data_IF_082202147247
#
_entry.id   IF_082202147247
#
_cell.length_a   1.000
_cell.length_b   1.000
_cell.length_c   1.000
_cell.angle_alpha   90.00
_cell.angle_beta   90.00
_cell.angle_gamma   90.00
#
_symmetry.space_group_name_H-M   'P 1'
#
loop_
_entity.id
_entity.type
_entity.pdbx_description
1 polymer ?
#
# COMPACT_ATOMS: atom_id res chain seq x y z
N UNK A 1 -45.45 34.42 20.27
CA UNK A 1 -45.72 33.12 20.04
C UNK A 1 -44.73 32.72 19.15
N UNK A 2 -44.44 31.70 20.43
CA UNK A 2 -43.46 30.53 20.42
C UNK A 2 -43.54 29.63 19.02
N UNK A 3 -43.32 29.17 17.98
CA UNK A 3 -42.99 27.87 17.22
C UNK A 3 -42.18 27.26 17.74
N UNK A 4 -42.12 26.31 18.56
CA UNK A 4 -41.24 24.98 18.27
C UNK A 4 -41.57 24.42 17.83
N UNK A 5 -40.88 23.98 16.61
CA UNK A 5 -40.16 22.63 15.70
C UNK A 5 -39.97 21.93 16.57
N UNK A 6 -40.64 20.19 16.90
CA UNK A 6 -39.85 19.70 17.92
C UNK A 6 -39.33 18.42 16.88
N UNK A 7 -37.80 18.74 16.79
CA UNK A 7 -37.48 17.72 16.10
C UNK A 7 -37.40 16.19 16.62
N UNK A 8 -38.28 15.58 15.96
CA UNK A 8 -38.27 13.95 16.18
C UNK A 8 -37.20 13.18 15.70
N UNK A 9 -36.12 12.79 16.58
CA UNK A 9 -35.06 12.43 16.76
C UNK A 9 -35.21 10.61 16.74
N UNK A 10 -34.60 9.58 16.24
CA UNK A 10 -34.82 8.25 15.71
C UNK A 10 -34.99 7.72 17.25
N UNK A 11 -34.39 8.20 17.35
CA UNK A 11 -34.11 7.43 19.44
C UNK A 11 -35.65 7.36 20.03
N UNK A 12 -35.97 8.38 20.32
CA UNK A 12 -36.96 9.17 20.94
C UNK A 12 -38.72 8.36 19.86
N UNK A 13 -38.40 8.76 19.07
CA UNK A 13 -39.23 7.35 18.16
C UNK A 13 -39.52 5.96 18.71
N UNK A 14 -37.89 5.37 18.97
CA UNK A 14 -38.36 4.16 19.42
C UNK A 14 -38.67 3.85 20.60
N UNK A 15 -38.29 4.63 21.22
CA UNK A 15 -38.37 4.54 22.75
C UNK A 15 -39.97 4.52 23.36
N UNK A 16 -40.35 5.22 22.13
CA UNK A 16 -42.19 5.73 22.47
C UNK A 16 -43.17 4.74 21.80
N UNK A 17 -42.52 3.29 21.16
CA UNK A 17 -43.43 2.42 20.37
C UNK A 17 -43.33 1.18 20.52
N UNK A 18 -42.58 0.40 21.75
CA UNK A 18 -42.65 -1.22 22.27
C UNK A 18 -42.91 -1.83 21.34
N UNK A 19 -42.54 -1.67 20.12
CA UNK A 19 -42.58 -3.02 19.23
C UNK A 19 -41.77 -2.46 18.18
N UNK A 20 -40.25 -3.29 18.63
CA UNK A 20 -39.44 -3.91 17.15
C UNK A 20 -40.57 -4.02 15.94
N UNK A 21 -40.55 -3.51 15.05
CA UNK A 21 -41.15 -3.80 13.44
C UNK A 21 -39.77 -2.92 12.89
N UNK A 22 -39.09 -4.04 12.32
CA UNK A 22 -38.05 -3.43 11.45
C UNK A 22 -38.69 -3.17 10.10
N UNK A 23 -38.55 -1.30 10.52
CA UNK A 23 -38.62 -0.66 9.29
C UNK A 23 -37.73 -0.61 8.02
N UNK A 24 -38.09 -0.82 6.37
CA UNK A 24 -37.27 -1.52 5.57
C UNK A 24 -36.36 -0.06 5.28
N UNK A 25 -35.35 -0.45 4.65
CA UNK A 25 -34.55 0.71 4.73
C UNK A 25 -35.51 1.79 3.54
N UNK A 26 -35.43 3.13 3.84
CA UNK A 26 -35.82 4.15 3.38
C UNK A 26 -35.06 5.33 3.04
N UNK A 27 -34.49 5.08 1.91
CA UNK A 27 -33.29 6.23 1.38
C UNK A 27 -34.20 7.80 1.53
N UNK A 28 -35.33 7.93 1.84
CA UNK A 28 -35.71 9.21 1.49
C UNK A 28 -35.48 9.62 3.21
N UNK A 29 -35.21 8.75 3.96
CA UNK A 29 -35.39 9.72 5.55
C UNK A 29 -34.12 9.82 6.00
N UNK A 30 -33.02 9.48 5.17
CA UNK A 30 -31.55 10.01 5.14
C UNK A 30 -31.69 12.04 4.50
N UNK A 31 -32.50 12.24 3.85
CA UNK A 31 -32.05 13.56 3.35
C UNK A 31 -32.98 14.44 4.71
N UNK A 32 -33.87 14.26 5.44
CA UNK A 32 -34.15 15.16 6.21
C UNK A 32 -33.28 15.69 7.33
N UNK A 33 -31.92 14.63 7.67
CA UNK A 33 -31.05 15.57 8.24
C UNK A 33 -30.08 16.50 7.33
N UNK A 34 -30.18 17.69 7.25
CA UNK A 34 -29.62 18.36 6.39
C UNK A 34 -28.20 18.83 6.82
N UNK A 35 -27.30 17.60 5.97
CA UNK A 35 -26.09 17.69 5.73
C UNK A 35 -26.05 17.97 4.68
N UNK A 36 -25.41 19.09 4.14
CA UNK A 36 -24.82 19.49 3.48
C UNK A 36 -24.06 18.22 2.70
N UNK A 37 -24.24 17.83 1.65
CA UNK A 37 -22.97 16.72 1.34
C UNK A 37 -21.46 17.97 0.78
N UNK A 38 -21.04 18.16 1.95
CA UNK A 38 -19.53 18.28 2.07
C UNK A 38 -18.94 17.27 1.11
N UNK A 39 -18.80 18.49 -0.36
CA UNK A 39 -18.12 17.92 -1.86
C UNK A 39 -17.47 16.32 -0.72
N UNK A 40 -17.46 15.36 -0.83
CA UNK A 40 -17.39 14.01 -0.51
C UNK A 40 -15.62 14.26 -1.22
N UNK A 41 -14.62 14.35 -0.45
CA UNK A 41 -13.24 14.43 -0.80
C UNK A 41 -12.79 13.13 -1.63
N UNK A 42 -12.13 12.81 -2.14
CA UNK A 42 -12.11 11.86 -3.69
C UNK A 42 -11.29 10.85 -2.77
N UNK A 43 -11.96 9.88 -2.76
CA UNK A 43 -11.20 8.62 -2.04
C UNK A 43 -10.02 8.26 -2.51
N UNK A 44 -8.69 8.43 -2.32
CA UNK A 44 -7.24 8.71 -2.76
C UNK A 44 -7.07 6.97 -2.16
N UNK A 45 -6.19 6.27 -2.70
CA UNK A 45 -5.54 5.11 -2.77
C UNK A 45 -4.06 4.92 -2.95
N UNK A 46 -3.25 4.39 -2.43
CA UNK A 46 -1.83 3.61 -3.00
C UNK A 46 -1.63 2.40 -2.93
N UNK A 47 -0.48 1.55 -3.91
CA UNK A 47 -0.23 0.66 -4.23
C UNK A 47 1.12 0.57 -4.54
N UNK A 48 1.76 -0.11 -3.71
CA UNK A 48 3.46 -0.15 -4.09
C UNK A 48 3.72 -1.76 -4.59
N UNK A 49 4.46 -1.69 -5.63
CA UNK A 49 4.16 -3.50 -6.14
C UNK A 49 6.18 -3.23 -6.05
N UNK A 50 6.61 -4.47 -5.38
CA UNK A 50 8.13 -4.15 -5.09
C UNK A 50 8.64 -5.63 -5.56
N UNK A 51 9.21 -5.50 -6.62
CA UNK A 51 9.91 -6.61 -7.57
C UNK A 51 11.54 -6.82 -6.31
N UNK A 52 11.37 -7.87 -5.77
CA UNK A 52 12.85 -8.35 -5.35
C UNK A 52 13.82 -8.12 -6.28
N UNK A 53 14.72 -7.86 -5.55
CA UNK A 53 16.20 -8.04 -6.27
C UNK A 53 16.81 -7.12 -7.59
N UNK A 54 15.71 -5.81 -7.75
CA UNK A 54 15.86 -5.05 -8.75
C UNK A 54 14.92 -5.16 -10.02
N UNK A 55 15.26 -4.55 -11.01
CA UNK A 55 15.08 -4.50 -12.65
C UNK A 55 16.40 -4.21 -13.32
N UNK A 56 16.56 -5.31 -14.26
CA UNK A 56 17.05 -5.45 -15.17
C UNK A 56 17.34 -3.73 -15.75
N UNK A 57 18.35 -2.64 -15.98
CA UNK A 57 17.79 -1.79 -16.77
C UNK A 57 17.16 -1.35 -17.55
N UNK A 58 17.81 -2.06 -18.69
CA UNK A 58 17.36 -2.22 -20.38
C UNK A 58 16.24 -3.17 -20.73
N UNK A 59 15.97 -3.88 -19.57
CA UNK A 59 14.29 -4.00 -20.07
C UNK A 59 13.25 -3.18 -19.49
N UNK A 60 13.53 -1.75 -18.65
CA UNK A 60 12.44 -0.87 -18.85
C UNK A 60 12.45 0.25 -19.10
N UNK A 61 14.12 0.59 -18.91
CA UNK A 61 14.46 1.98 -19.46
C UNK A 61 14.40 2.63 -20.94
N UNK A 62 13.69 3.49 -21.68
CA UNK A 62 13.67 4.02 -23.03
C UNK A 62 15.11 4.53 -22.97
N UNK A 63 15.51 4.47 -24.02
CA UNK A 63 17.06 4.73 -24.78
C UNK A 63 16.91 6.74 -24.76
N UNK A 64 15.81 7.32 -24.64
CA UNK A 64 15.39 8.39 -24.82
C UNK A 64 14.69 9.19 -23.49
N UNK A 65 14.67 10.28 -23.24
CA UNK A 65 14.16 10.69 -22.41
C UNK A 65 12.83 11.57 -22.84
N UNK A 66 11.78 11.94 -22.81
CA UNK A 66 10.76 12.50 -22.75
C UNK A 66 9.50 12.11 -22.85
N UNK A 67 8.68 12.03 -23.77
CA UNK A 67 7.07 11.26 -23.97
C UNK A 67 7.60 9.95 -24.42
N UNK A 68 6.88 9.16 -23.89
CA UNK A 68 7.20 7.45 -24.07
C UNK A 68 6.79 7.03 -25.41
N UNK A 69 7.47 7.62 -26.28
CA UNK A 69 6.96 6.96 -27.87
C UNK A 69 7.39 5.65 -28.35
N UNK A 70 8.25 4.77 -27.63
CA UNK A 70 8.88 3.57 -27.74
C UNK A 70 9.15 3.17 -26.49
N UNK A 71 8.77 2.15 -25.77
CA UNK A 71 9.50 0.99 -24.65
C UNK A 71 10.41 0.11 -25.29
N UNK A 72 11.40 -0.48 -24.69
CA UNK A 72 12.32 -1.62 -24.70
C UNK A 72 11.60 -2.45 -24.51
N UNK A 73 12.62 -3.73 -25.56
CA UNK A 73 11.84 -5.13 -25.95
C UNK A 73 10.51 -5.51 -25.39
N UNK A 74 11.49 -5.61 -23.86
CA UNK A 74 10.57 -6.65 -22.66
C UNK A 74 9.39 -5.44 -22.36
N UNK A 75 9.31 -4.14 -22.56
CA UNK A 75 8.45 -3.72 -21.62
C UNK A 75 7.17 -3.11 -22.81
N UNK A 76 7.16 -3.99 -23.93
CA UNK A 76 6.45 -3.69 -25.16
C UNK A 76 4.70 -3.92 -24.66
N UNK A 77 4.60 -4.88 -23.39
CA UNK A 77 3.23 -5.14 -23.19
C UNK A 77 2.57 -4.06 -22.06
N UNK A 78 3.46 -2.87 -21.93
CA UNK A 78 3.01 -1.68 -21.42
C UNK A 78 2.43 -0.58 -22.57
N UNK A 79 2.99 -0.85 -23.65
CA UNK A 79 2.30 0.09 -24.57
C UNK A 79 1.25 0.88 -24.59
N UNK A 80 0.11 -0.25 -24.46
CA UNK A 80 -1.37 0.36 -24.12
C UNK A 80 -2.01 1.34 -23.07
N UNK A 81 -0.59 1.39 -22.37
CA UNK A 81 -1.17 1.83 -20.89
C UNK A 81 -0.13 3.27 -20.84
N UNK A 82 1.09 3.37 -21.90
CA UNK A 82 1.81 4.23 -21.82
C UNK A 82 1.61 5.93 -21.66
N UNK A 83 0.20 6.35 -21.82
CA UNK A 83 -0.54 7.35 -21.06
C UNK A 83 -0.41 7.79 -19.69
N UNK A 84 -0.39 6.40 -18.92
CA UNK A 84 -1.13 6.04 -17.97
C UNK A 84 0.19 5.75 -16.42
N UNK A 85 1.17 6.07 -17.19
CA UNK A 85 2.17 5.97 -16.36
C UNK A 85 3.32 6.97 -16.76
N UNK A 86 4.44 7.01 -15.73
CA UNK A 86 5.85 7.61 -16.05
C UNK A 86 6.75 6.94 -15.79
N UNK A 87 8.28 6.69 -16.33
CA UNK A 87 9.31 6.03 -15.87
C UNK A 87 10.41 7.23 -15.57
N UNK A 88 10.55 6.93 -14.04
CA UNK A 88 11.29 7.67 -13.24
C UNK A 88 12.97 6.80 -13.34
N UNK A 89 14.33 7.17 -13.53
CA UNK A 89 15.51 6.54 -13.61
C UNK A 89 16.34 7.52 -13.30
N UNK A 90 17.63 7.04 -12.67
CA UNK A 90 18.62 7.79 -12.44
C UNK A 90 18.29 8.04 -10.61
N UNK A 91 17.15 7.29 -10.07
CA UNK A 91 17.15 7.85 -8.60
C UNK A 91 18.04 7.14 -7.60
N UNK A 92 18.21 7.54 -6.99
CA UNK A 92 19.55 6.96 -5.47
C UNK A 92 18.69 6.99 -4.55
N UNK A 93 19.08 5.73 -3.52
CA UNK A 93 19.15 6.04 -1.97
C UNK A 93 19.85 6.20 -1.73
N UNK A 94 20.49 7.40 -1.07
CA UNK A 94 21.71 8.43 -0.48
C UNK A 94 22.09 7.82 0.83
N UNK A 95 21.16 7.09 1.46
CA UNK A 95 21.62 6.51 2.66
C UNK A 95 21.50 5.17 2.55
N UNK A 96 21.53 4.34 1.91
CA UNK A 96 21.42 2.88 2.27
C UNK A 96 22.12 1.77 1.64
N UNK A 97 23.57 2.27 0.54
CA UNK A 97 24.60 1.33 0.47
C UNK A 97 24.22 0.44 -0.46
N UNK A 98 24.97 -0.69 -0.88
CA UNK A 98 24.61 -1.25 -1.67
C UNK A 98 24.32 -3.07 -0.39
N UNK A 99 24.09 -4.35 -1.18
CA UNK A 99 23.41 -5.34 -0.82
C UNK A 99 21.97 -5.69 -0.44
N UNK A 100 22.19 -6.85 -0.50
CA UNK A 100 20.41 -6.92 -0.80
C UNK A 100 18.87 -6.73 0.60
N UNK A 101 19.95 -5.96 1.21
CA UNK A 101 18.97 -5.42 2.23
C UNK A 101 18.56 -3.90 1.97
N UNK A 102 18.86 -3.32 0.83
CA UNK A 102 18.65 -2.18 0.21
C UNK A 102 17.13 -2.98 -0.79
N UNK A 103 16.39 -3.91 -0.76
CA UNK A 103 15.15 -4.50 -1.64
C UNK A 103 14.32 -4.25 -0.30
N UNK A 104 14.28 -3.86 0.91
CA UNK A 104 13.84 -4.06 1.84
C UNK A 104 13.30 -1.87 2.37
N UNK A 105 14.36 -1.24 1.57
CA UNK A 105 14.13 -0.06 2.06
C UNK A 105 13.52 1.31 0.61
N UNK A 106 12.69 0.11 -0.33
CA UNK A 106 11.78 0.77 -1.41
C UNK A 106 11.09 2.32 -0.55
N UNK A 107 10.52 1.97 0.74
CA UNK A 107 9.49 3.08 0.96
C UNK A 107 10.09 3.74 1.98
N UNK A 108 11.27 3.86 2.55
CA UNK A 108 11.82 4.48 3.37
C UNK A 108 13.03 5.03 2.79
N UNK A 109 13.90 4.61 1.98
CA UNK A 109 15.01 5.00 1.80
C UNK A 109 16.28 4.79 2.95
N UNK A 110 15.99 3.88 4.07
CA UNK A 110 16.48 3.75 5.08
C UNK A 110 16.91 2.19 5.51
N UNK A 111 18.45 1.86 5.47
CA UNK A 111 18.70 0.47 6.62
C UNK A 111 18.68 0.82 7.98
N UNK A 112 18.21 -0.09 8.55
CA UNK A 112 18.58 -0.31 10.08
C UNK A 112 19.46 -0.14 10.66
N UNK A 113 20.79 -0.57 10.22
CA UNK A 113 21.62 -0.52 10.51
C UNK A 113 22.45 0.90 10.44
N UNK A 114 21.63 1.87 9.67
CA UNK A 114 22.42 2.97 9.12
C UNK A 114 21.52 4.24 9.72
N UNK A 115 20.39 4.17 10.68
CA UNK A 115 19.04 4.81 11.17
C UNK A 115 19.92 5.69 12.34
N UNK A 116 21.04 5.04 13.19
CA UNK A 116 21.56 5.50 14.03
C UNK A 116 21.21 5.48 15.10
N UNK A 117 20.33 4.74 15.66
CA UNK A 117 19.64 4.36 16.74
C UNK A 117 17.74 4.74 16.77
N UNK A 118 17.92 5.87 16.00
CA UNK A 118 16.44 6.35 15.55
C UNK A 118 15.73 5.93 14.71
N UNK A 119 15.26 4.48 15.36
CA UNK A 119 13.78 3.90 14.41
C UNK A 119 12.87 4.49 14.29
N UNK A 120 12.40 5.40 14.16
CA UNK A 120 12.29 6.65 13.35
C UNK A 120 11.86 6.76 12.03
N UNK A 121 13.12 6.87 11.62
CA UNK A 121 13.41 6.98 10.16
C UNK A 121 13.16 5.71 9.42
N UNK A 122 13.06 4.46 10.10
CA UNK A 122 12.70 3.32 9.21
C UNK A 122 10.78 3.20 8.60
N UNK A 123 10.19 4.11 8.92
CA UNK A 123 9.02 4.87 9.11
C UNK A 123 8.75 4.43 7.52
N UNK A 124 7.73 3.91 6.60
CA UNK A 124 7.73 3.83 5.57
C UNK A 124 6.46 4.53 5.51
N UNK A 125 6.55 4.68 3.67
CA UNK A 125 5.62 6.02 3.18
C UNK A 125 4.07 5.08 3.35
N UNK A 126 4.30 3.56 2.65
CA UNK A 126 2.81 3.41 2.78
C UNK A 126 2.16 3.27 4.25
N UNK A 127 2.79 3.06 5.08
CA UNK A 127 2.59 2.48 6.63
C UNK A 127 2.30 4.01 7.16
N UNK A 128 3.00 5.29 6.96
CA UNK A 128 2.61 6.85 7.54
C UNK A 128 1.16 7.24 6.59
N UNK A 129 1.14 7.06 5.09
CA UNK A 129 -0.50 7.29 5.04
C UNK A 129 -1.46 6.29 5.09
N UNK A 130 -1.33 5.07 6.16
CA UNK A 130 -1.91 4.70 6.41
C UNK A 130 -2.53 4.49 7.68
N UNK A 131 -1.50 4.93 8.86
CA UNK A 131 -1.72 5.62 9.58
C UNK A 131 -2.80 6.88 10.01
N UNK A 132 -2.82 8.16 8.91
CA UNK A 132 -3.28 9.17 8.02
C UNK A 132 -4.95 8.73 7.77
N UNK A 133 -4.61 7.82 6.67
CA UNK A 133 -6.35 7.97 6.14
C UNK A 133 -6.80 6.30 6.18
N UNK A 134 -5.96 5.33 6.40
CA UNK A 134 -5.90 4.24 6.35
C UNK A 134 -7.72 3.37 7.64
N UNK A 135 -7.99 4.78 8.36
CA UNK A 135 -8.30 4.38 9.84
C UNK A 135 -10.33 3.82 9.30
N UNK A 136 -10.25 4.56 8.33
CA UNK A 136 -12.02 4.58 7.87
C UNK A 136 -12.49 2.80 6.76
N UNK A 137 -11.12 2.29 6.42
CA UNK A 137 -11.36 1.27 5.98
C UNK A 137 -11.04 -0.44 7.22
N UNK A 138 -11.39 -1.24 7.07
CA UNK A 138 -11.51 -2.41 7.99
C UNK A 138 -9.89 -3.07 8.19
N UNK A 139 -9.21 -2.90 6.62
CA UNK A 139 -7.52 -2.77 6.96
C UNK A 139 -6.95 -1.73 6.60
N UNK A 140 -6.47 -0.96 7.30
CA UNK A 140 -5.70 0.17 7.54
C UNK A 140 -4.42 0.11 5.86
N UNK A 141 -3.78 -1.26 6.27
CA UNK A 141 -2.88 -1.62 5.39
C UNK A 141 -2.82 -3.02 5.29
N UNK A 142 -2.72 -3.35 3.60
CA UNK A 142 -2.42 -4.62 3.53
C UNK A 142 -0.94 -5.03 3.04
N UNK A 143 -0.07 -5.99 3.32
CA UNK A 143 1.44 -6.14 2.91
C UNK A 143 0.66 -7.74 2.73
N UNK A 144 1.29 -7.83 1.29
CA UNK A 144 0.63 -9.18 0.57
C UNK A 144 1.97 -9.92 0.16
N UNK A 145 2.36 -11.00 -0.58
CA UNK A 145 3.49 -11.42 -1.27
C UNK A 145 4.19 -12.66 -0.98
N UNK A 146 5.81 -12.53 -1.53
CA UNK A 146 6.39 -13.61 -0.99
C UNK A 146 6.95 -13.58 0.52
N UNK A 147 7.05 -12.56 1.63
CA UNK A 147 7.47 -12.63 3.15
C UNK A 147 8.14 -11.61 3.06
N UNK A 148 9.04 -11.36 2.17
CA UNK A 148 10.09 -10.52 2.65
C UNK A 148 9.36 -9.20 2.77
N UNK A 149 10.17 -8.05 3.82
CA UNK A 149 9.53 -6.89 4.30
C UNK A 149 9.97 -6.03 3.42
N UNK A 150 8.98 -5.05 3.31
CA UNK A 150 9.00 -4.02 2.79
C UNK A 150 8.97 -2.64 3.40
N UNK A 151 7.31 -3.14 4.30
CA UNK A 151 6.69 -2.22 5.10
C UNK A 151 7.32 -1.95 6.72
N UNK A 152 7.68 -0.84 7.33
CA UNK A 152 8.17 -0.86 8.69
C UNK A 152 7.23 0.39 9.10
N UNK A 153 7.22 -0.02 10.89
CA UNK A 153 6.25 1.13 11.29
C UNK A 153 7.48 2.15 12.00
N UNK A 154 7.13 2.63 12.88
CA UNK A 154 7.79 3.97 13.20
C UNK A 154 8.63 3.53 14.83
N UNK A 155 9.10 2.57 15.16
CA UNK A 155 9.62 1.56 15.72
C UNK A 155 10.78 0.55 15.32
N UNK A 156 10.29 0.98 13.55
CA UNK A 156 11.45 -0.54 13.39
C UNK A 156 10.89 -1.33 13.49
N UNK A 157 9.52 -1.84 13.52
CA UNK A 157 9.34 -3.41 13.25
C UNK A 157 8.37 -3.67 11.33
N UNK A 158 8.59 -4.76 11.29
CA UNK A 158 8.35 -5.19 10.09
C UNK A 158 6.71 -5.27 9.74
N UNK A 159 5.65 -4.59 9.10
CA UNK A 159 4.77 -5.12 9.08
C UNK A 159 4.53 -6.95 8.57
N UNK A 160 3.91 -7.72 9.50
CA UNK A 160 3.89 -9.11 8.80
C UNK A 160 3.01 -9.21 7.50
N UNK A 161 3.67 -9.90 6.15
CA UNK A 161 2.99 -9.88 5.23
C UNK A 161 2.20 -11.46 5.09
N UNK A 162 1.00 -11.17 4.25
CA UNK A 162 0.25 -12.25 3.78
C UNK A 162 1.02 -13.05 2.83
N UNK A 163 1.34 -14.14 2.90
CA UNK A 163 1.67 -14.86 1.92
C UNK A 163 1.14 -15.98 0.86
N UNK A 164 -0.36 -15.90 0.96
CA UNK A 164 -1.20 -16.66 0.01
C UNK A 164 -2.23 -15.67 -0.04
N UNK A 165 -2.61 -15.92 -1.77
CA UNK A 165 -3.99 -15.60 -1.59
C UNK A 165 -5.12 -15.85 -0.83
N UNK A 166 -5.06 -17.07 -0.76
CA UNK A 166 -6.18 -18.06 -0.02
C UNK A 166 -6.71 -17.61 1.15
N UNK A 167 -5.84 -17.17 1.81
CA UNK A 167 -5.67 -16.12 3.19
C UNK A 167 -5.87 -14.80 3.06
N UNK A 168 -5.51 -14.37 2.28
CA UNK A 168 -6.05 -12.85 1.79
C UNK A 168 -7.17 -12.47 1.31
N UNK A 169 -7.82 -13.86 0.47
CA UNK A 169 -9.21 -13.46 0.10
C UNK A 169 -9.73 -14.06 1.48
N UNK A 170 -10.00 -14.77 1.86
CA UNK A 170 -10.54 -15.23 3.55
C UNK A 170 -10.28 -14.28 4.25
N UNK A 171 -9.33 -13.20 4.35
CA UNK A 171 -9.41 -12.40 5.56
C UNK A 171 -10.45 -10.80 5.05
N UNK A 172 -10.48 -10.84 3.65
CA UNK A 172 -11.06 -9.92 2.84
C UNK A 172 -12.37 -10.38 2.66
N UNK A 173 -12.82 -11.41 2.36
CA UNK A 173 -14.13 -11.97 1.63
C UNK A 173 -14.83 -12.32 2.83
N UNK A 174 -14.36 -13.95 3.14
CA UNK A 174 -15.09 -14.77 3.87
C UNK A 174 -15.38 -14.45 5.29
N UNK A 175 -16.51 -14.55 5.47
CA UNK A 175 -17.18 -13.71 6.99
C UNK A 175 -16.78 -14.89 7.48
N UNK A 176 -17.01 -14.31 8.86
CA UNK A 176 -15.73 -14.55 10.23
C UNK A 176 -16.84 -15.62 10.70
N UNK A 177 -16.20 -16.96 11.04
CA UNK A 177 -16.94 -17.56 12.12
C UNK A 177 -17.53 -17.13 13.96
N UNK A 178 -18.95 -17.05 14.12
CA UNK A 178 -19.36 -16.64 15.19
C UNK A 178 -18.22 -16.96 16.62
N UNK A 179 -18.05 -18.23 16.88
CA UNK A 179 -16.90 -18.40 17.53
C UNK A 179 -15.78 -17.29 17.39
N UNK A 180 -15.58 -17.51 16.59
CA UNK A 180 -13.71 -16.94 16.22
C UNK A 180 -14.08 -15.35 16.82
N UNK A 181 -15.21 -14.81 16.17
CA UNK A 181 -15.56 -13.34 16.38
C UNK A 181 -15.77 -12.78 17.97
N UNK A 182 -16.56 -14.06 18.85
CA UNK A 182 -16.07 -14.18 20.44
C UNK A 182 -15.18 -13.93 20.88
N UNK A 183 -14.12 -15.15 20.23
CA UNK A 183 -12.77 -15.22 21.07
C UNK A 183 -12.04 -14.28 20.70
N UNK A 184 -11.95 -13.43 19.02
CA UNK A 184 -11.55 -12.20 18.90
C UNK A 184 -11.68 -10.81 19.29
N UNK A 185 -12.79 -10.82 20.04
CA UNK A 185 -13.51 -9.68 20.95
C UNK A 185 -12.88 -9.76 22.58
N UNK A 186 -12.68 -11.18 22.91
CA UNK A 186 -12.46 -11.75 24.18
C UNK A 186 -10.72 -11.05 24.12
N UNK A 187 -9.80 -11.34 23.12
CA UNK A 187 -8.71 -11.06 22.96
C UNK A 187 -8.65 -9.38 22.91
N UNK A 188 -9.50 -8.77 22.22
CA UNK A 188 -9.48 -7.15 21.94
C UNK A 188 -9.34 -6.24 23.49
N UNK A 189 -10.71 -7.27 24.24
CA UNK A 189 -11.15 -6.26 25.44
C UNK A 189 -10.21 -6.49 26.60
N UNK A 190 -8.74 -7.84 26.80
CA UNK A 190 -7.88 -8.17 27.37
C UNK A 190 -7.13 -6.95 27.01
N UNK A 191 -6.54 -7.13 25.46
CA UNK A 191 -5.30 -6.09 25.06
C UNK A 191 -5.85 -4.45 25.59
N UNK A 192 -7.03 -4.10 25.31
CA UNK A 192 -7.62 -2.91 25.82
C UNK A 192 -7.48 -2.25 27.24
N UNK A 193 -7.49 -3.89 28.28
CA UNK A 193 -7.74 -3.50 29.56
C UNK A 193 -6.06 -3.50 30.16
N UNK A 194 -5.43 -4.34 29.47
CA UNK A 194 -3.79 -3.90 29.69
C UNK A 194 -3.62 -2.48 29.36
N UNK A 195 -3.87 -1.93 27.98
CA UNK A 195 -3.69 -1.02 27.85
C UNK A 195 -4.28 0.28 28.92
N UNK A 196 -5.13 0.36 29.37
CA UNK A 196 -6.22 1.01 30.05
C UNK A 196 -5.18 1.60 31.48
N UNK A 197 -4.70 -0.28 32.58
CA UNK A 197 -3.57 -0.37 33.50
C UNK A 197 -1.94 0.36 32.98
N UNK A 198 -1.76 0.18 32.00
CA UNK A 198 -0.26 0.65 31.36
C UNK A 198 -0.35 2.51 31.38
N UNK A 199 -1.74 2.42 30.68
CA UNK A 199 -2.14 4.40 31.28
C UNK A 199 -2.08 4.94 32.21
N UNK A 200 -2.65 4.34 33.08
CA UNK A 200 -2.79 4.82 34.34
C UNK A 200 -1.71 4.60 35.23
N UNK A 201 -1.07 3.90 35.24
CA UNK A 201 0.56 3.66 35.63
C UNK A 201 1.69 4.84 35.13
N UNK A 202 1.37 4.75 34.06
CA UNK A 202 2.28 6.10 32.93
C UNK A 202 1.65 7.43 33.75
N UNK A 203 0.73 7.77 33.83
CA UNK A 203 0.14 9.06 34.11
C UNK A 203 0.72 9.16 35.91
N UNK A 204 0.73 8.47 36.30
CA UNK A 204 1.16 8.21 37.74
C UNK A 204 2.91 8.97 37.70
N UNK A 205 3.50 7.97 36.84
CA UNK A 205 5.34 8.39 36.91
C UNK A 205 5.45 9.43 36.00
N UNK A 206 4.20 9.80 35.66
CA UNK A 206 5.04 11.33 34.74
C UNK A 206 4.99 12.62 35.91
N UNK A 207 4.68 12.13 36.73
CA UNK A 207 4.23 13.54 37.93
C UNK A 207 5.62 13.98 38.15
N UNK A 208 6.68 13.38 38.31
CA UNK A 208 8.27 13.55 38.71
C UNK A 208 9.29 13.55 37.57
N UNK A 209 8.70 13.72 36.36
CA UNK A 209 10.06 14.00 35.25
C UNK A 209 10.64 14.77 34.89
N UNK A 210 11.95 15.07 34.78
CA UNK A 210 12.54 16.00 34.16
C UNK A 210 12.02 16.53 32.69
N UNK A 211 12.69 17.79 32.14
CA UNK A 211 12.33 18.14 30.78
C UNK A 211 12.35 16.89 29.79
N UNK A 212 13.48 16.66 29.72
CA UNK A 212 14.39 15.62 28.44
C UNK A 212 13.82 14.26 28.41
N UNK A 213 13.42 13.61 29.95
CA UNK A 213 12.56 12.86 30.01
C UNK A 213 10.90 12.39 29.95
N UNK A 214 10.42 13.65 30.29
CA UNK A 214 9.03 14.38 30.15
C UNK A 214 8.60 14.25 28.21
N UNK A 215 9.84 14.55 27.72
CA UNK A 215 9.63 14.70 26.36
C UNK A 215 9.50 13.01 25.69
N UNK A 216 9.85 12.09 26.26
CA UNK A 216 10.48 10.96 25.99
C UNK A 216 9.00 9.82 26.39
N UNK A 217 8.41 10.55 27.64
CA UNK A 217 7.42 10.09 28.51
C UNK A 217 6.30 10.22 27.45
N UNK A 218 5.89 11.46 27.17
CA UNK A 218 4.97 11.78 25.88
C UNK A 218 4.92 11.41 24.49
N UNK A 219 6.23 10.93 24.14
CA UNK A 219 6.33 10.15 23.11
C UNK A 219 5.96 8.54 23.52
N UNK A 220 6.15 7.97 24.46
CA UNK A 220 5.51 7.14 25.28
C UNK A 220 4.11 6.77 25.33
N UNK A 221 3.50 7.97 26.15
CA UNK A 221 1.42 7.92 26.50
C UNK A 221 1.11 8.07 24.70
N UNK A 222 1.68 8.87 24.00
CA UNK A 222 1.42 8.97 22.27
C UNK A 222 1.34 7.81 21.54
N UNK A 223 1.95 6.72 21.37
CA UNK A 223 2.40 5.62 21.09
C UNK A 223 1.04 4.50 21.96
N UNK A 224 0.72 4.46 23.24
CA UNK A 224 -0.32 3.83 24.24
C UNK A 224 -1.78 4.42 23.49
N UNK A 225 -1.81 5.41 23.23
CA UNK A 225 -3.03 6.37 22.99
C UNK A 225 -3.20 5.56 21.39
N UNK A 226 -2.21 5.72 20.26
CA UNK A 226 -2.13 5.61 18.98
C UNK A 226 -2.59 3.76 19.08
N UNK A 227 -2.16 3.21 19.57
CA UNK A 227 -2.19 1.67 19.80
C UNK A 227 -3.92 1.06 20.34
N UNK A 228 -4.53 2.15 21.47
CA UNK A 228 -5.43 2.02 22.02
C UNK A 228 -6.60 2.53 20.61
N UNK A 229 -6.46 3.43 19.58
CA UNK A 229 -7.13 3.86 18.98
C UNK A 229 -7.51 2.85 17.85
N UNK A 230 -5.95 1.63 17.68
CA UNK A 230 -6.03 0.53 16.33
C UNK A 230 -7.12 -0.30 17.08
N UNK A 231 -6.59 -0.49 18.78
CA UNK A 231 -7.90 -1.94 19.20
C UNK A 231 -9.13 -1.70 18.91
N UNK A 232 -9.31 -0.41 19.67
CA UNK A 232 -10.79 -0.09 19.04
C UNK A 232 -11.41 -0.20 17.77
N UNK A 233 -10.94 0.40 16.66
CA UNK A 233 -10.70 0.10 15.34
C UNK A 233 -11.49 -1.13 14.77
N UNK A 234 -10.50 -1.96 15.52
CA UNK A 234 -10.71 -3.40 15.27
C UNK A 234 -12.17 -3.91 15.56
N UNK A 235 -11.80 -3.51 16.69
CA UNK A 235 -14.05 -4.27 17.51
C UNK A 235 -14.72 -3.24 16.87
N UNK A 236 -14.88 -2.00 16.32
CA UNK A 236 -15.75 -1.91 15.67
C UNK A 236 -16.01 -2.48 14.47
N UNK A 237 -14.95 -3.16 13.52
CA UNK A 237 -14.80 -3.73 12.54
C UNK A 237 -15.43 -5.04 12.33
N UNK A 238 -15.02 -5.97 13.73
CA UNK A 238 -15.27 -6.91 13.69
C UNK A 238 -16.78 -7.49 13.82
N UNK A 239 -17.61 -6.91 14.24
CA UNK A 239 -19.11 -7.06 13.98
C UNK A 239 -19.78 -6.96 12.56
N UNK A 240 -19.10 -5.85 11.49
CA UNK A 240 -19.54 -5.12 10.52
C UNK A 240 -19.06 -7.12 9.56
N UNK A 241 -20.19 -7.00 8.42
CA UNK A 241 -19.86 -7.86 7.20
C UNK A 241 -18.88 -7.61 6.64
N UNK A 242 -18.38 -8.70 6.19
CA UNK A 242 -17.02 -8.21 5.03
C UNK A 242 -17.80 -8.50 3.86
N UNK A 243 -17.10 -7.41 2.53
CA UNK A 243 -17.82 -7.66 1.20
C UNK A 243 -17.89 -8.77 0.84
N UNK A 244 -19.30 -8.66 -0.02
CA UNK A 244 -19.42 -9.98 -0.58
C UNK A 244 -18.95 -9.93 -2.28
N UNK A 245 -18.68 -10.91 -2.91
CA UNK A 245 -18.13 -10.80 -4.19
C UNK A 245 -18.77 -12.62 -5.26
N UNK A 246 -18.81 -12.09 -6.36
CA UNK A 246 -19.17 -13.19 -6.63
C UNK A 246 -18.12 -13.50 -7.57
N UNK A 247 -16.58 -13.42 -7.04
CA UNK A 247 -15.29 -13.60 -7.42
C UNK A 247 -14.86 -15.21 -6.71
N UNK A 248 -14.83 -16.30 -7.62
CA UNK A 248 -14.48 -17.41 -6.44
C UNK A 248 -12.93 -18.28 -7.46
N UNK A 249 -12.02 -17.49 -6.96
CA UNK A 249 -10.64 -17.99 -7.88
C UNK A 249 -10.60 -19.33 -7.58
N UNK A 250 -10.81 -19.93 -6.54
CA UNK A 250 -10.13 -21.26 -6.15
C UNK A 250 -10.93 -22.37 -6.50
N UNK A 251 -12.31 -22.15 -6.67
CA UNK A 251 -13.29 -22.86 -7.31
C UNK A 251 -13.46 -22.98 -8.88
N UNK A 252 -13.20 -22.07 -9.25
CA UNK A 252 -12.66 -21.51 -11.04
C UNK A 252 -11.69 -22.48 -11.71
N UNK A 253 -10.33 -22.36 -10.94
CA UNK A 253 -8.77 -22.81 -11.19
C UNK A 253 -9.06 -24.33 -10.80
N UNK A 254 -9.38 -25.11 -10.35
CA UNK A 254 -9.71 -26.43 -9.82
C UNK A 254 -10.39 -26.81 -11.27
N UNK A 255 -11.36 -26.12 -12.13
CA UNK A 255 -12.05 -26.48 -12.94
C UNK A 255 -11.23 -25.82 -14.38
N UNK A 256 -10.20 -25.94 -14.12
CA UNK A 256 -9.30 -25.10 -15.73
C UNK A 256 -8.26 -25.86 -15.61
N UNK A 257 -7.80 -25.89 -16.79
CA UNK A 257 -7.24 -27.31 -17.72
C UNK A 257 -5.42 -26.00 -17.28
N UNK A 258 -5.72 -24.45 -17.21
CA UNK A 258 -3.96 -23.99 -17.00
C UNK A 258 -4.91 -22.97 -15.63
N UNK A 259 -4.54 -23.53 -14.06
CA UNK A 259 -5.05 -23.08 -13.11
C UNK A 259 -4.64 -21.61 -13.29
N UNK A 260 -5.01 -19.94 -12.63
CA UNK A 260 -4.20 -18.56 -12.94
C UNK A 260 -3.24 -18.77 -11.79
N UNK A 261 -1.96 -17.96 -12.35
CA UNK A 261 -0.68 -18.02 -11.69
C UNK A 261 -1.01 -17.47 -10.33
N UNK A 262 -0.41 -17.82 -9.33
CA UNK A 262 -0.46 -17.25 -7.67
C UNK A 262 -0.48 -15.66 -7.93
N UNK A 263 0.11 -15.05 -8.95
CA UNK A 263 0.32 -13.62 -8.96
C UNK A 263 -0.73 -12.68 -9.17
N UNK A 264 -1.39 -13.31 -10.46
CA UNK A 264 -2.73 -13.30 -10.86
C UNK A 264 -3.89 -12.74 -9.47
N UNK A 265 -3.86 -13.98 -9.03
CA UNK A 265 -5.14 -14.31 -8.32
C UNK A 265 -4.26 -12.72 -6.68
N UNK A 266 -3.30 -12.71 -6.14
CA UNK A 266 -2.86 -11.63 -5.25
C UNK A 266 -3.03 -10.07 -6.29
N UNK A 267 -3.21 -9.98 -7.57
CA UNK A 267 -3.04 -9.14 -8.14
C UNK A 267 -5.22 -9.13 -7.94
N UNK A 268 -5.99 -9.69 -8.44
CA UNK A 268 -7.09 -10.04 -8.29
C UNK A 268 -7.85 -9.73 -7.37
N UNK A 269 -7.48 -10.34 -5.92
CA UNK A 269 -7.90 -10.00 -5.03
C UNK A 269 -7.79 -8.22 -4.31
N UNK A 270 -6.20 -7.92 -4.47
CA UNK A 270 -6.04 -6.83 -4.18
C UNK A 270 -6.80 -5.63 -4.83
N UNK A 271 -7.35 -5.55 -6.23
CA UNK A 271 -8.08 -4.96 -6.90
C UNK A 271 -9.65 -4.90 -6.47
N UNK A 272 -10.22 -6.05 -5.86
CA UNK A 272 -11.56 -6.32 -5.20
C UNK A 272 -11.42 -5.40 -4.09
N UNK A 273 -10.17 -5.60 -3.47
CA UNK A 273 -9.96 -4.81 -1.98
C UNK A 273 -9.90 -3.86 -2.00
N UNK A 274 -9.71 -3.02 -3.15
CA UNK A 274 -9.46 -1.51 -3.37
C UNK A 274 -10.90 -0.99 -3.64
N UNK A 275 -11.47 -1.99 -4.67
CA UNK A 275 -12.80 -1.67 -5.12
C UNK A 275 -13.87 -1.49 -4.00
N UNK A 276 -13.78 -2.34 -2.97
CA UNK A 276 -14.96 -2.73 -2.20
C UNK A 276 -14.65 -1.33 -0.87
N UNK A 277 -13.55 -0.82 -0.87
CA UNK A 277 -12.94 -0.31 0.32
C UNK A 277 -12.42 -0.52 1.43
N UNK A 278 -12.23 -2.20 1.46
CA UNK A 278 -11.82 -3.04 2.30
C UNK A 278 -10.16 -2.30 2.58
N UNK A 279 -9.52 -2.03 1.72
CA UNK A 279 -8.42 -1.28 2.59
C UNK A 279 -8.36 -0.24 1.44
N UNK A 280 -7.02 1.05 1.28
CA UNK A 280 -6.37 1.81 0.45
C UNK A 280 -5.22 2.34 0.13
N UNK A 281 -5.13 0.99 0.72
CA UNK A 281 -3.47 0.88 1.06
C UNK A 281 -2.80 -0.66 1.13
N UNK A 282 -1.83 -0.70 -0.41
CA UNK A 282 -1.64 -2.24 -0.39
C UNK A 282 -0.10 -2.14 -0.86
N UNK A 283 0.82 -3.05 -0.26
CA UNK A 283 2.09 -3.25 -0.38
C UNK A 283 2.35 -4.58 -1.20
N UNK A 284 2.85 -4.86 -2.41
CA UNK A 284 3.01 -5.69 -3.32
C UNK A 284 4.19 -6.56 -3.37
N UNK A 285 4.97 -7.54 -2.82
CA UNK A 285 5.97 -7.67 -2.92
C UNK A 285 6.09 -9.14 -3.66
N UNK A 286 6.55 -8.98 -5.16
CA UNK A 286 6.32 -9.56 -5.84
C UNK A 286 7.51 -11.40 -5.81
N UNK A 287 7.15 -12.46 -6.14
CA UNK A 287 7.92 -13.51 -5.82
C UNK A 287 9.17 -13.41 -6.52
N UNK A 288 10.55 -13.72 -5.58
CA UNK A 288 11.83 -13.02 -6.28
C UNK A 288 12.29 -14.76 -4.97
N UNK A 289 13.47 -14.38 -4.08
CA UNK A 289 14.22 -15.29 -3.49
C UNK A 289 15.43 -16.50 -4.69
N UNK A 290 15.37 -17.17 -4.02
CA UNK A 290 16.63 -18.30 -4.38
C UNK A 290 16.27 -19.29 -4.90
N UNK A 291 14.74 -19.38 -5.59
CA UNK A 291 14.03 -20.34 -6.19
C UNK A 291 14.13 -20.06 -7.90
N UNK A 292 13.06 -20.77 -8.76
CA UNK A 292 12.83 -20.84 -9.77
C UNK A 292 11.77 -19.94 -9.93
N UNK A 293 11.57 -19.02 -11.02
CA UNK A 293 10.10 -18.86 -10.95
C UNK A 293 9.64 -19.13 -12.30
N UNK A 294 8.26 -19.44 -12.32
CA UNK A 294 7.66 -20.64 -13.62
C UNK A 294 7.31 -18.98 -14.78
N UNK A 295 8.40 -18.81 -15.66
CA UNK A 295 8.25 -18.38 -16.45
C UNK A 295 9.01 -19.07 -17.88
N UNK A 296 8.21 -18.88 -18.78
CA UNK A 296 8.42 -19.49 -19.86
C UNK A 296 10.15 -18.91 -20.55
N UNK A 297 10.95 -19.84 -20.82
CA UNK A 297 12.54 -19.73 -21.50
C UNK A 297 13.17 -19.05 -20.13
N UNK A 298 12.72 -19.45 -19.22
CA UNK A 298 13.79 -19.28 -17.73
C UNK A 298 14.23 -20.81 -16.88
N UNK A 299 15.43 -20.74 -17.30
CA UNK A 299 16.01 -22.43 -16.52
C UNK A 299 16.97 -22.24 -15.40
N UNK A 300 16.95 -20.99 -14.86
CA UNK A 300 18.53 -20.89 -14.06
C UNK A 300 17.35 -20.34 -12.77
N UNK A 301 17.46 -20.50 -11.82
CA UNK A 301 16.80 -19.81 -10.22
C UNK A 301 17.36 -18.32 -10.01
N UNK A 302 16.70 -17.10 -10.05
CA UNK A 302 16.05 -16.32 -9.75
C UNK A 302 17.43 -14.94 -9.40
N UNK A 303 17.98 -15.83 -7.99
CA UNK A 303 18.90 -15.24 -7.70
C UNK A 303 20.14 -15.37 -8.17
N UNK A 304 20.37 -16.85 -8.94
CA UNK A 304 21.87 -16.64 -9.91
C UNK A 304 21.99 -15.77 -11.41
N UNK A 305 20.37 -15.45 -11.65
CA UNK A 305 20.01 -14.82 -12.46
C UNK A 305 20.70 -13.43 -12.02
N UNK A 306 19.90 -12.67 -10.84
CA UNK A 306 20.03 -11.43 -10.17
C UNK A 306 21.74 -10.98 -10.36
N UNK A 307 22.98 -12.20 -10.04
CA UNK A 307 24.32 -12.13 -10.32
C UNK A 307 24.42 -12.25 -11.61
N UNK A 308 23.99 -11.65 -12.74
CA UNK A 308 24.30 -12.03 -14.45
C UNK A 308 26.08 -11.57 -14.32
N UNK A 309 26.52 -11.32 -14.06
CA UNK A 309 28.02 -10.34 -14.61
C UNK A 309 28.28 -10.40 -15.75
N UNK A 310 27.25 -9.68 -16.44
CA UNK A 310 27.21 -9.34 -17.81
C UNK A 310 27.06 -10.38 -18.76
N UNK A 311 26.92 -11.61 -18.28
CA UNK A 311 26.29 -13.08 -19.27
C UNK A 311 25.05 -12.86 -20.30
N UNK A 312 25.32 -12.80 -21.48
CA UNK A 312 24.04 -12.42 -22.38
C UNK A 312 22.51 -13.09 -22.01
N UNK A 313 23.22 -14.62 -21.84
CA UNK A 313 22.18 -15.74 -21.69
C UNK A 313 21.29 -15.50 -20.32
N UNK A 314 22.20 -14.90 -19.43
CA UNK A 314 21.46 -14.98 -17.91
C UNK A 314 20.93 -13.65 -17.85
N UNK A 315 21.29 -12.28 -18.84
CA UNK A 315 20.71 -11.37 -18.93
C UNK A 315 19.31 -11.42 -19.50
N UNK A 316 19.42 -12.53 -20.63
CA UNK A 316 17.97 -12.42 -21.19
C UNK A 316 17.35 -13.14 -20.56
N UNK A 317 17.14 -14.30 -19.27
CA UNK A 317 16.47 -14.98 -18.51
C UNK A 317 15.92 -14.11 -17.62
N UNK A 318 16.93 -13.16 -17.19
CA UNK A 318 16.39 -12.47 -16.33
C UNK A 318 15.33 -11.10 -17.21
N UNK A 319 15.27 -11.26 -18.53
CA UNK A 319 14.86 -10.14 -18.92
C UNK A 319 13.15 -10.81 -19.18
N UNK A 320 13.49 -11.96 -19.61
CA UNK A 320 12.07 -12.31 -19.58
C UNK A 320 11.42 -12.51 -18.26
N UNK A 321 11.73 -12.36 -17.28
CA UNK A 321 11.09 -12.06 -15.85
C UNK A 321 10.77 -10.74 -15.62
N UNK A 322 11.58 -10.33 -15.88
CA UNK A 322 10.88 -8.84 -16.00
C UNK A 322 9.84 -8.31 -16.52
N UNK A 323 9.83 -9.16 -18.28
CA UNK A 323 9.34 -9.02 -19.33
C UNK A 323 7.58 -9.38 -18.26
N UNK A 324 7.57 -10.50 -17.85
CA UNK A 324 6.44 -11.19 -17.10
C UNK A 324 5.72 -10.55 -15.79
N UNK A 325 6.67 -9.62 -15.53
CA UNK A 325 6.05 -8.76 -14.20
C UNK A 325 5.91 -7.27 -15.31
N UNK A 326 6.05 -7.07 -15.85
CA UNK A 326 5.70 -6.24 -16.42
C UNK A 326 4.50 -6.30 -17.71
N UNK A 327 3.81 -7.63 -17.89
CA UNK A 327 2.44 -8.21 -17.80
C UNK A 327 1.80 -8.15 -16.98
N UNK A 328 1.62 -8.59 -15.76
CA UNK A 328 1.38 -8.65 -14.34
C UNK A 328 0.84 -7.01 -14.14
N UNK A 329 1.64 -5.91 -13.97
CA UNK A 329 1.49 -4.47 -14.44
C UNK A 329 0.74 -3.91 -15.30
N UNK A 330 0.75 -4.15 -16.62
CA UNK A 330 0.06 -3.70 -17.39
C UNK A 330 -1.28 -4.29 -17.21
N UNK A 331 -1.56 -5.51 -16.90
CA UNK A 331 -2.67 -6.63 -16.49
C UNK A 331 -3.58 -5.92 -15.57
N UNK A 332 -2.66 -5.30 -14.27
CA UNK A 332 -3.20 -4.44 -12.92
C UNK A 332 -3.97 -3.21 -13.19
N UNK A 333 -3.22 -2.44 -14.19
CA UNK A 333 -3.54 -1.08 -14.32
C UNK A 333 -4.87 -1.28 -15.27
N UNK A 334 -4.94 -2.63 -16.44
CA UNK A 334 -6.32 -2.40 -17.21
C UNK A 334 -7.38 -2.72 -16.24
N UNK A 335 -7.03 -3.58 -14.96
CA UNK A 335 -8.01 -4.10 -14.34
C UNK A 335 -8.86 -2.65 -13.31
N UNK A 336 -7.71 -1.96 -13.10
CA UNK A 336 -7.90 -0.65 -12.31
C UNK A 336 -8.50 0.41 -12.91
N UNK A 337 -8.44 0.54 -14.35
CA UNK A 337 -8.63 1.51 -15.48
C UNK A 337 -10.40 0.81 -15.49
N UNK A 338 -11.07 -0.22 -15.57
CA UNK A 338 -12.15 -0.98 -16.07
C UNK A 338 -13.26 -1.24 -14.46
N UNK A 339 -12.51 -1.14 -13.31
CA UNK A 339 -13.13 -1.24 -12.24
C UNK A 339 -13.54 0.01 -11.71
N UNK A 340 -14.94 0.02 -10.81
CA UNK A 340 -15.02 1.58 -10.26
C UNK A 340 -15.20 1.41 -8.60
N UNK A 341 -15.05 2.80 -8.10
CA UNK A 341 -14.97 2.73 -6.92
C UNK A 341 -16.67 3.04 -6.77
N UNK A 342 -16.54 3.17 -5.58
CA UNK A 342 -18.88 3.83 -5.20
C UNK A 342 -19.27 4.71 -5.87
N UNK A 343 -18.35 5.79 -6.23
CA UNK A 343 -18.67 6.78 -7.19
C UNK A 343 -18.81 6.41 -8.29
N UNK A 344 -18.43 5.65 -9.03
CA UNK A 344 -18.45 5.63 -10.75
C UNK A 344 -17.08 5.72 -10.92
N UNK A 345 -15.96 6.08 -10.36
CA UNK A 345 -15.35 6.56 -11.12
C UNK A 345 -14.07 5.28 -10.99
N UNK A 346 -13.26 5.37 -12.26
CA UNK A 346 -11.86 4.11 -12.70
C UNK A 346 -11.43 4.21 -11.35
N UNK A 347 -10.88 2.93 -10.62
CA UNK A 347 -9.86 2.93 -9.46
C UNK A 347 -8.37 3.63 -9.75
N UNK A 348 -8.08 3.68 -11.12
CA UNK A 348 -6.89 3.74 -11.30
C UNK A 348 -6.71 5.32 -11.47
N UNK A 349 -7.90 6.05 -11.47
CA UNK A 349 -8.03 7.29 -11.29
C UNK A 349 -7.79 8.25 -10.09
N UNK A 350 -7.52 7.40 -9.18
CA UNK A 350 -8.19 7.66 -7.49
C UNK A 350 -6.66 7.00 -6.84
N UNK A 351 -6.09 5.80 -7.81
CA UNK A 351 -4.85 5.52 -6.92
C UNK A 351 -3.81 5.69 -7.92
N UNK A 352 -2.97 6.02 -6.53
CA UNK A 352 -1.38 6.21 -7.45
C UNK A 352 -0.78 4.82 -7.18
N UNK A 353 -0.26 4.44 -8.13
CA UNK A 353 0.51 3.12 -8.25
C UNK A 353 2.21 3.05 -8.59
N UNK A 354 2.88 2.60 -7.25
CA UNK A 354 4.08 2.95 -7.81
C UNK A 354 5.19 0.97 -8.14
N UNK A 355 5.71 1.06 -9.08
CA UNK A 355 6.36 -0.19 -9.16
C UNK A 355 8.19 -0.31 -9.45
N UNK A 356 8.73 -0.97 -8.50
CA UNK A 356 10.10 -0.69 -8.67
C UNK A 356 10.36 -1.06 -7.13
N UNK A 357 12.22 -0.85 -6.76
CA UNK A 357 13.00 -1.87 -5.84
C UNK A 357 13.43 -1.13 -4.96
N UNK A 358 13.58 -0.83 -4.01
CA UNK A 358 14.97 -0.53 -3.16
C UNK A 358 16.80 -0.73 -3.62
N UNK A 359 16.77 -2.04 -4.69
CA UNK A 359 17.63 -2.47 -5.49
C UNK A 359 17.85 -1.93 -6.86
N UNK A 360 19.08 -1.48 -7.55
CA UNK A 360 18.70 -1.19 -8.74
C UNK A 360 19.19 -2.45 -9.68
N UNK A 361 20.58 -2.82 -9.06
CA UNK A 361 21.43 -3.72 -9.89
C UNK A 361 21.67 -4.75 -9.07
N UNK A 362 21.23 -5.94 -8.76
CA UNK A 362 21.98 -6.72 -7.74
C UNK A 362 23.06 -7.50 -8.39
N UNK A 363 23.22 -7.29 -9.51
CA UNK A 363 24.31 -7.88 -10.18
C UNK A 363 25.46 -7.52 -9.30
N UNK A 364 25.82 -5.99 -9.09
CA UNK A 364 26.52 -5.31 -8.37
C UNK A 364 26.03 -4.73 -6.97
N UNK A 365 25.08 -5.17 -6.66
CA UNK A 365 24.44 -4.92 -5.40
C UNK A 365 23.75 -3.25 -5.07
N UNK A 366 23.58 -2.52 -5.92
CA UNK A 366 23.35 -1.15 -6.15
C UNK A 366 22.34 -1.07 -5.39
N UNK A 367 22.36 0.30 -4.86
CA UNK A 367 20.99 1.33 -5.04
C UNK A 367 21.12 2.60 -5.10
N UNK A 368 22.00 2.73 -6.39
CA UNK A 368 22.07 3.83 -7.10
C UNK A 368 21.47 3.66 -8.51
N UNK A 369 21.06 4.85 -8.63
CA UNK A 369 20.14 4.70 -9.96
C UNK A 369 19.27 3.85 -10.03
N UNK A 370 18.57 3.81 -9.47
CA UNK A 370 17.09 3.06 -9.68
C UNK A 370 16.31 3.78 -10.45
N UNK A 371 15.12 2.49 -10.94
CA UNK A 371 13.99 2.94 -11.82
C UNK A 371 12.71 2.41 -11.16
N UNK A 372 12.02 3.63 -11.26
CA UNK A 372 10.81 3.51 -10.93
C UNK A 372 9.68 3.18 -12.21
N UNK A 373 8.31 2.92 -12.23
CA UNK A 373 7.34 2.98 -12.97
C UNK A 373 6.50 3.97 -11.53
N UNK A 374 5.94 4.67 -12.43
CA UNK A 374 4.70 5.29 -11.29
C UNK A 374 3.77 5.74 -11.99
N UNK A 375 2.52 5.72 -11.62
CA UNK A 375 0.77 5.48 -12.87
C UNK A 375 -0.62 5.71 -11.82
N UNK A 376 -1.17 6.33 -12.71
CA UNK A 376 -2.57 6.45 -12.07
C UNK A 376 -2.84 7.94 -11.28
N UNK A 377 -3.57 8.06 -10.56
CA UNK A 377 -3.74 8.86 -9.61
C UNK A 377 -4.32 10.39 -10.50
N UNK A 378 -4.43 10.43 -11.60
CA UNK A 378 -4.73 11.33 -12.81
C UNK A 378 -3.63 12.45 -12.63
N UNK A 379 -2.62 11.67 -12.65
CA UNK A 379 -1.40 12.49 -12.57
C UNK A 379 -0.92 12.87 -14.40
N UNK A 380 -0.15 13.77 -14.81
CA UNK A 380 0.07 13.75 -16.17
C UNK A 380 1.70 12.88 -16.52
N UNK A 381 1.13 12.08 -17.25
CA UNK A 381 1.82 10.70 -17.55
C UNK A 381 2.34 10.77 -18.61
N UNK A 382 3.25 9.73 -19.03
CA UNK A 382 3.46 9.31 -20.76
C UNK A 382 5.10 10.07 -21.22
N UNK A 383 5.73 9.86 -19.95
CA UNK A 383 7.16 10.57 -19.64
C UNK A 383 8.02 9.50 -19.24
N UNK A 384 9.30 9.45 -19.97
CA UNK A 384 10.21 8.94 -19.32
C UNK A 384 11.12 10.38 -19.02
N UNK A 385 11.55 10.22 -17.32
CA UNK A 385 12.14 11.36 -16.82
C UNK A 385 13.55 10.59 -16.31
N UNK A 386 14.88 10.86 -16.73
CA UNK A 386 16.42 10.62 -16.58
C UNK A 386 16.76 11.87 -15.39
N UNK A 387 16.75 11.25 -14.13
CA UNK A 387 16.97 12.28 -12.94
C UNK A 387 18.29 12.17 -12.34
N UNK A 388 19.64 11.05 -13.47
CA UNK A 388 20.94 10.71 -12.83
C UNK A 388 21.71 12.09 -12.64
N UNK A 389 22.36 12.29 -11.72
CA UNK A 389 22.92 13.55 -11.37
C UNK A 389 21.90 15.11 -10.93
N UNK A 390 20.60 15.13 -10.94
CA UNK A 390 20.14 16.10 -10.77
C UNK A 390 19.85 16.14 -8.98
N UNK A 391 19.63 17.55 -8.39
CA UNK A 391 18.63 17.77 -7.44
C UNK A 391 17.22 16.52 -7.01
N UNK A 392 16.37 16.33 -8.40
CA UNK A 392 15.75 15.68 -8.24
C UNK A 392 15.84 14.08 -8.40
N UNK A 393 17.12 13.46 -8.81
CA UNK A 393 17.57 12.14 -8.69
C UNK A 393 17.70 11.03 -6.91
N UNK A 394 16.78 11.88 -6.02
CA UNK A 394 16.57 10.74 -4.53
C UNK A 394 14.80 10.48 -4.32
N UNK A 395 15.30 8.92 -4.80
CA UNK A 395 13.37 8.29 -4.62
C UNK A 395 12.55 8.89 -3.48
N UNK A 396 12.79 9.53 -2.44
CA UNK A 396 12.41 10.13 -1.86
C UNK A 396 11.61 11.45 -2.02
N UNK A 397 11.46 12.18 -3.37
CA UNK A 397 11.29 12.57 -3.51
C UNK A 397 9.66 12.99 -4.50
N UNK A 398 9.60 11.40 -4.74
CA UNK A 398 8.46 10.68 -5.28
C UNK A 398 7.63 10.78 -3.83
N UNK A 399 8.09 10.34 -2.48
CA UNK A 399 6.97 10.16 -1.35
C UNK A 399 7.14 11.04 -0.99
N UNK A 400 7.43 12.66 -1.28
CA UNK A 400 6.63 13.76 -0.64
C UNK A 400 5.66 14.32 -1.96
N UNK A 401 6.19 13.38 -3.32
CA UNK A 401 5.02 14.23 -4.35
C UNK A 401 3.78 13.23 -4.02
N UNK A 402 3.92 11.38 -3.41
CA UNK A 402 2.84 10.97 -3.06
C UNK A 402 2.04 11.92 -1.86
N UNK A 403 2.68 12.28 -0.69
CA UNK A 403 2.22 13.15 0.49
C UNK A 403 1.55 14.69 -0.14
N UNK A 404 1.65 14.48 -1.06
CA UNK A 404 1.59 16.16 -1.75
C UNK A 404 -0.22 15.96 -2.58
N UNK A 405 -0.31 14.60 -3.15
CA UNK A 405 -1.58 13.78 -3.41
C UNK A 405 -2.32 13.16 -2.49
N UNK A 406 -1.92 13.16 -1.81
CA UNK A 406 -3.11 12.83 -0.64
C UNK A 406 -3.39 14.13 0.09
N UNK A 407 -3.26 15.23 -0.15
CA UNK A 407 -3.47 16.50 0.79
C UNK A 407 -2.36 16.68 1.71
N UNK A 408 -1.37 16.29 2.27
CA UNK A 408 -0.30 16.49 3.10
C UNK A 408 0.66 17.42 2.82
N UNK A 409 1.04 18.80 2.93
CA UNK A 409 1.71 19.71 3.11
C UNK A 409 3.10 19.22 3.65
N UNK A 410 3.76 18.23 3.91
CA UNK A 410 4.70 18.27 4.43
C UNK A 410 5.97 18.23 3.30
N UNK A 411 7.08 18.78 3.47
CA UNK A 411 8.16 19.75 2.91
C UNK A 411 9.31 18.37 2.28
N UNK A 412 9.27 17.31 3.42
CA UNK A 412 10.09 16.46 3.68
C UNK A 412 9.97 15.25 4.26
N UNK A 413 10.31 14.16 3.73
CA UNK A 413 9.86 12.42 4.50
C UNK A 413 11.14 11.70 3.80
N UNK A 414 11.56 11.06 4.77
CA UNK A 414 13.21 10.22 4.61
C UNK A 414 14.27 10.80 4.56
N UNK A 415 14.51 10.59 3.33
CA UNK A 415 16.13 11.26 2.58
C UNK A 415 15.42 12.83 1.42
N UNK A 416 14.55 12.71 1.33
CA UNK A 416 13.74 13.78 0.27
C UNK A 416 14.54 15.17 0.22
N UNK A 417 15.23 15.39 -0.73
CA UNK A 417 15.11 16.79 -0.53
C UNK A 417 14.27 17.73 -1.87
N UNK A 418 13.13 17.54 -1.82
CA UNK A 418 12.05 18.27 -2.72
C UNK A 418 11.34 17.36 -3.02
N UNK A 419 10.28 17.32 -4.09
CA UNK A 419 9.41 16.60 -4.67
C UNK A 419 9.27 17.07 -6.31
N UNK A 420 8.72 15.94 -6.91
CA UNK A 420 8.87 15.84 -8.15
C UNK A 420 7.14 16.24 -9.04
N UNK A 421 6.35 17.14 -8.19
CA UNK A 421 5.20 17.20 -8.68
C UNK A 421 5.36 18.27 -10.12
N UNK A 422 6.80 19.21 -10.41
CA UNK A 422 6.53 19.61 -11.46
C UNK A 422 6.44 18.69 -12.41
N UNK A 423 6.75 17.72 -12.60
CA UNK A 423 7.36 16.66 -13.57
C UNK A 423 5.84 15.86 -13.27
N UNK A 424 4.58 15.93 -12.95
CA UNK A 424 3.42 15.18 -12.98
C UNK A 424 2.10 15.60 -13.02
N UNK A 425 2.60 17.68 -12.71
CA UNK A 425 1.48 18.49 -12.92
C UNK A 425 0.73 18.58 -14.55
#
# INVERSE_FOLDING_TARGET
>A
MYNRTHEINRRRFLAGSGALIPLPFMASLECAAGKKKASSAVTKRFVCIAPEYGIHRSSLIPEKTGPLSQLPKYAQCLNAHRREFSIFSGIDHPMVGGGHAATSTLLNGMKKSLCGGDLKKMLTLDMYLADKFGRDTRFPLLTVGNGSPVTFNNKGVAVPTITSPEKLFAQVFQQDNPKEIKKREQSLNQDLSILDDLVDDAKFLGKGLDKTDREKFEEYLTSLRETEKRLHQEKQWLYKDKPKTEYKPFEQAQEMDEPPHRNDLFLDIMALALQTDSTRFITFQMPGGNGFLPVEGVNTAYHTLTHHGHRPERVDQLSLIDQWRYQQMAKFIDKLKKMKDGEGRPLLDTTLLMFGSGMSDASNHSSKNNSILFAGGRLKHGKHHALKGTKDGVISNLYVTCLNYFGIRENSFATSRGNLNHLLS
#
